data_IF_301528035420
#
_entry.id   IF_301528035420
#
_cell.length_a   1.000
_cell.length_b   1.000
_cell.length_c   1.000
_cell.angle_alpha   90.00
_cell.angle_beta   90.00
_cell.angle_gamma   90.00
#
_symmetry.space_group_name_H-M   'P 1'
#
loop_
_entity.id
_entity.type
_entity.pdbx_description
1 polymer ?
#
# COMPACT_ATOMS: atom_id res chain seq x y z
N UNK A 1 -11.64 13.36 -6.30
CA UNK A 1 -10.51 12.92 -5.69
C UNK A 1 -10.38 11.27 -5.28
N UNK A 2 -8.58 11.50 -4.90
CA UNK A 2 -8.43 9.98 -4.82
C UNK A 2 -7.43 10.40 -3.02
N UNK A 3 -7.78 9.45 -2.28
CA UNK A 3 -7.26 9.21 -0.92
C UNK A 3 -6.68 7.90 -0.64
N UNK A 4 -5.55 7.81 -0.08
CA UNK A 4 -4.89 6.58 -0.09
C UNK A 4 -4.33 6.26 1.29
N UNK A 5 -4.51 4.91 2.08
CA UNK A 5 -4.00 4.79 3.12
C UNK A 5 -3.44 3.32 2.61
N UNK A 6 -2.43 3.53 3.24
CA UNK A 6 -1.37 2.07 2.69
C UNK A 6 -0.89 1.25 3.82
N UNK A 7 -1.90 1.45 5.45
CA UNK A 7 -1.95 0.25 6.19
C UNK A 7 -1.19 0.61 7.21
N UNK A 8 0.22 1.44 7.16
CA UNK A 8 1.69 1.15 7.52
C UNK A 8 1.55 2.34 8.66
N UNK A 9 -0.14 3.22 8.10
CA UNK A 9 0.41 4.56 8.84
C UNK A 9 0.70 5.66 8.00
N UNK A 10 1.11 5.55 6.64
CA UNK A 10 1.29 6.40 5.72
C UNK A 10 0.03 6.61 4.90
N UNK A 11 -0.35 7.90 4.62
CA UNK A 11 -1.20 8.23 3.83
C UNK A 11 -0.93 9.53 2.63
N UNK A 12 -1.97 8.86 1.47
CA UNK A 12 -1.54 10.10 0.50
C UNK A 12 -2.98 10.98 0.52
N UNK A 13 -2.90 11.98 0.34
CA UNK A 13 -4.50 13.00 1.29
C UNK A 13 -5.26 12.89 -0.57
N UNK A 14 -6.47 13.56 -0.34
CA UNK A 14 -7.06 13.74 -1.41
C UNK A 14 -6.78 14.33 -2.82
N UNK A 15 -6.06 13.58 -4.03
CA UNK A 15 -5.73 14.05 -4.97
C UNK A 15 -6.30 13.65 -6.37
N UNK A 16 -6.08 14.70 -7.35
CA UNK A 16 -6.84 14.16 -8.48
C UNK A 16 -6.23 13.03 -9.40
N UNK A 17 -5.19 12.51 -9.09
CA UNK A 17 -4.48 11.75 -10.06
C UNK A 17 -5.07 10.05 -9.10
N UNK A 18 -5.64 9.02 -10.00
CA UNK A 18 -5.66 7.99 -9.43
C UNK A 18 -4.54 6.85 -9.29
N UNK A 19 -3.60 7.17 -9.47
CA UNK A 19 -2.24 6.43 -8.72
C UNK A 19 -1.38 6.71 -7.86
N UNK A 20 -0.99 6.10 -6.73
CA UNK A 20 -0.19 6.60 -5.54
C UNK A 20 0.82 5.27 -5.78
N UNK A 21 2.25 5.30 -5.30
CA UNK A 21 3.01 4.92 -5.03
C UNK A 21 3.66 5.24 -3.73
N UNK A 22 3.71 3.43 -2.99
CA UNK A 22 4.23 3.60 -1.57
C UNK A 22 5.69 2.25 -1.59
N UNK A 23 6.72 2.59 -0.66
CA UNK A 23 7.76 1.20 -0.61
C UNK A 23 6.85 0.67 0.82
N UNK A 24 7.02 -0.43 1.11
CA UNK A 24 6.84 -0.84 2.51
C UNK A 24 8.60 -1.40 3.31
N UNK A 25 9.03 -1.06 3.69
CA UNK A 25 10.38 -0.89 4.66
C UNK A 25 10.61 -2.53 5.24
N UNK A 26 8.82 -2.65 6.23
CA UNK A 26 9.35 -4.01 6.56
C UNK A 26 8.52 -4.76 6.58
N UNK A 27 8.80 -6.80 6.45
CA UNK A 27 7.62 -7.64 5.88
C UNK A 27 6.40 -7.77 6.97
N UNK A 28 5.32 -7.88 6.49
CA UNK A 28 3.66 -7.84 6.64
C UNK A 28 2.38 -7.66 6.13
N UNK A 29 1.38 -7.68 6.56
CA UNK A 29 -0.17 -7.33 6.15
C UNK A 29 -0.44 -6.70 6.25
N UNK A 30 -0.34 -5.63 5.24
CA UNK A 30 -0.94 -4.37 4.97
C UNK A 30 -2.34 -4.01 4.60
N UNK A 31 -3.05 -3.59 4.89
CA UNK A 31 -4.46 -3.42 4.32
C UNK A 31 -4.41 -1.75 3.68
N UNK A 32 -4.48 -1.83 2.46
CA UNK A 32 -4.56 -0.64 1.66
C UNK A 32 -5.93 -0.67 1.32
N UNK A 33 -6.40 1.00 1.73
CA UNK A 33 -7.76 1.68 1.39
C UNK A 33 -7.61 2.52 0.67
N UNK A 34 -8.46 2.95 -0.22
CA UNK A 34 -8.89 3.46 -1.60
C UNK A 34 -10.35 4.29 -1.02
N UNK A 35 -9.71 5.59 -0.48
CA UNK A 35 -11.08 6.22 -1.24
C UNK A 35 -11.19 7.47 -2.28
N UNK A 36 -12.33 7.22 -2.94
CA UNK A 36 -13.15 8.00 -4.00
C UNK A 36 -14.33 9.21 -3.55
N UNK A 37 -14.27 10.05 -4.24
CA UNK A 37 -15.22 11.28 -3.72
C UNK A 37 -14.72 11.95 -5.22
N UNK A 38 -16.26 11.98 -5.53
CA UNK A 38 -16.93 12.70 -6.99
C UNK A 38 -17.31 14.03 -6.45
N UNK A 39 -17.82 14.64 -7.97
CA UNK A 39 -17.44 16.36 -7.64
C UNK A 39 -18.85 16.59 -6.57
N UNK A 40 -20.23 15.81 -6.84
CA UNK A 40 -21.42 15.86 -6.10
C UNK A 40 -21.17 15.63 -4.61
N UNK A 41 -19.89 15.03 -4.17
CA UNK A 41 -19.43 15.27 -2.75
C UNK A 41 -20.32 13.69 -2.28
N UNK A 42 -20.11 13.02 -3.42
CA UNK A 42 -20.17 11.40 -2.19
C UNK A 42 -19.21 10.62 -2.90
N UNK A 43 -18.92 9.50 -1.49
CA UNK A 43 -17.48 8.67 -1.18
C UNK A 43 -17.66 7.49 -1.08
N UNK A 44 -16.83 7.09 -1.77
CA UNK A 44 -16.80 5.37 -1.26
C UNK A 44 -15.65 4.89 -1.84
N UNK A 45 -15.61 3.30 -1.17
CA UNK A 45 -14.14 3.00 -0.45
C UNK A 45 -14.21 1.97 -0.78
N UNK A 46 -12.51 1.25 -1.31
CA UNK A 46 -11.92 0.13 -1.81
C UNK A 46 -11.15 -0.45 -0.79
N UNK A 47 -10.68 -1.64 -0.64
CA UNK A 47 -9.43 -2.15 0.29
C UNK A 47 -9.01 -2.97 -0.21
N UNK A 48 -8.00 -3.82 -0.10
CA UNK A 48 -7.01 -4.93 -0.89
C UNK A 48 -6.09 -5.08 0.54
N UNK A 49 -5.45 -6.19 1.06
CA UNK A 49 -4.48 -6.72 1.47
C UNK A 49 -3.34 -6.91 0.59
N UNK A 50 -1.79 -6.43 1.00
CA UNK A 50 -1.01 -6.79 0.52
C UNK A 50 0.11 -7.56 1.72
N UNK A 51 0.69 -8.08 0.75
CA UNK A 51 1.77 -9.28 1.85
C UNK A 51 3.16 -8.89 1.48
N UNK A 52 3.80 -8.55 2.00
CA UNK A 52 5.24 -7.97 2.20
C UNK A 52 5.88 -9.12 3.21
N UNK A 53 7.01 -9.99 2.42
CA UNK A 53 8.00 -10.98 2.71
C UNK A 53 8.97 -10.66 2.61
N UNK A 54 10.42 -10.29 3.82
CA UNK A 54 11.90 -10.77 3.85
C UNK A 54 12.12 -11.28 2.34
N UNK A 55 13.32 -11.22 2.09
CA UNK A 55 13.80 -11.48 1.39
C UNK A 55 14.69 -12.89 1.82
N UNK A 56 15.09 -14.00 0.97
CA UNK A 56 15.36 -15.26 1.53
C UNK A 56 16.90 -14.70 1.87
N UNK A 57 16.92 -15.38 2.67
CA UNK A 57 18.62 -15.21 3.45
C UNK A 57 19.82 -15.70 2.42
N UNK A 58 20.66 -14.87 2.15
CA UNK A 58 21.69 -15.47 1.55
C UNK A 58 22.62 -16.18 1.91
N UNK A 59 22.44 -17.16 1.27
CA UNK A 59 23.07 -18.67 1.69
C UNK A 59 24.41 -18.52 1.19
N UNK A 60 25.61 -19.02 2.25
CA UNK A 60 26.89 -19.08 1.80
C UNK A 60 26.91 -20.40 0.69
N UNK A 61 27.58 -20.38 -0.42
CA UNK A 61 27.92 -21.50 -0.99
C UNK A 61 28.34 -22.49 0.25
N UNK A 62 27.68 -23.57 -0.01
CA UNK A 62 28.00 -24.79 0.28
C UNK A 62 29.44 -25.35 0.71
N UNK A 63 30.31 -25.29 1.03
CA UNK A 63 31.75 -25.99 1.21
C UNK A 63 31.46 -27.23 0.80
N UNK A 64 31.68 -27.63 -0.59
CA UNK A 64 32.28 -28.88 -0.35
C UNK A 64 33.45 -29.98 -0.10
#
# INVERSE_FOLDING_TARGET
>A
TYAFDFGDGTTVPAQASPTATHTYTAAGSYLVTLTVRNVSGLSDTAATTIAVSDPPPIQAPAAS
#
